data_IF_932955109848
#
_entry.id   IF_932955109848
#
_cell.length_a   1.000
_cell.length_b   1.000
_cell.length_c   1.000
_cell.angle_alpha   90.00
_cell.angle_beta   90.00
_cell.angle_gamma   90.00
#
_symmetry.space_group_name_H-M   'P 1'
#
loop_
_entity.id
_entity.type
_entity.pdbx_description
1 polymer ?
#
# COMPACT_ATOMS: atom_id res chain seq x y z
N UNK A 1 -4.43 -0.93 -7.53
CA UNK A 1 -3.32 -0.59 -6.46
C UNK A 1 -1.95 -0.24 -7.42
N UNK A 2 -1.34 0.85 -7.38
CA UNK A 2 -0.17 0.65 -8.14
C UNK A 2 0.58 0.46 -7.17
N UNK A 3 2.06 0.21 -6.88
CA UNK A 3 3.14 0.02 -6.12
C UNK A 3 5.01 0.21 -7.05
N UNK A 4 5.60 0.60 -6.00
CA UNK A 4 6.93 0.94 -6.67
C UNK A 4 7.66 1.37 -5.19
N UNK A 5 9.14 0.69 -5.47
CA UNK A 5 10.07 0.76 -4.25
C UNK A 5 11.22 1.75 -4.67
N UNK A 6 11.75 2.11 -3.80
CA UNK A 6 12.67 3.17 -3.42
C UNK A 6 14.04 2.69 -2.11
N UNK A 7 14.92 2.91 -2.35
CA UNK A 7 16.09 2.62 -1.28
C UNK A 7 16.74 0.97 -1.69
N UNK A 8 17.12 0.88 -0.77
CA UNK A 8 19.07 -0.07 -1.10
C UNK A 8 18.27 -1.15 -0.81
N UNK A 9 18.93 -2.20 -1.95
CA UNK A 9 19.13 -3.49 -1.73
C UNK A 9 20.64 -3.35 -1.07
N UNK A 10 21.06 -3.63 0.16
CA UNK A 10 22.87 -3.40 0.30
C UNK A 10 23.29 -2.25 1.25
N UNK A 11 23.06 -1.12 0.56
CA UNK A 11 23.43 0.39 1.67
C UNK A 11 23.14 0.73 2.68
N UNK A 12 22.75 1.76 3.63
CA UNK A 12 22.66 1.83 4.59
C UNK A 12 20.86 2.81 5.01
N UNK A 13 20.88 3.00 3.87
CA UNK A 13 19.46 3.14 3.14
C UNK A 13 18.08 2.81 3.61
N UNK A 14 16.72 2.98 4.07
CA UNK A 14 15.67 2.33 4.43
C UNK A 14 15.25 1.74 3.00
N UNK A 15 14.52 0.92 3.00
CA UNK A 15 13.63 0.00 2.02
C UNK A 15 12.13 0.62 2.26
N UNK A 16 11.72 1.10 1.46
CA UNK A 16 10.67 1.87 1.02
C UNK A 16 9.63 1.09 0.17
N UNK A 17 8.29 1.13 -0.08
CA UNK A 17 7.16 0.83 -0.65
C UNK A 17 6.51 1.82 -0.52
N UNK A 18 6.10 2.78 -1.72
CA UNK A 18 4.91 3.77 -1.76
C UNK A 18 3.81 3.03 -3.22
N UNK A 19 2.90 3.34 -2.74
CA UNK A 19 1.76 2.93 -3.49
C UNK A 19 0.62 3.60 -3.59
N UNK A 20 -0.48 3.79 -4.55
CA UNK A 20 -1.64 4.30 -5.00
C UNK A 20 -2.57 3.34 -5.29
N UNK A 21 -3.57 3.47 -4.26
CA UNK A 21 -4.68 2.64 -4.77
C UNK A 21 -5.64 3.59 -5.41
N UNK A 22 -6.33 3.40 -6.54
CA UNK A 22 -7.19 4.20 -7.10
C UNK A 22 -8.43 3.51 -7.65
N UNK A 23 -9.93 3.91 -7.82
CA UNK A 23 -10.74 3.22 -8.87
C UNK A 23 -10.52 2.99 -10.22
N UNK A 24 -11.25 2.03 -10.89
CA UNK A 24 -10.88 1.52 -12.82
C UNK A 24 -11.55 2.87 -13.06
N UNK A 25 -12.81 3.45 -12.85
CA UNK A 25 -13.60 4.16 -13.50
C UNK A 25 -12.33 5.77 -13.57
N UNK A 26 -11.62 5.97 -12.71
CA UNK A 26 -10.41 7.03 -12.50
C UNK A 26 -9.62 6.71 -12.98
N UNK A 27 -9.07 5.69 -13.20
CA UNK A 27 -7.76 5.14 -13.85
C UNK A 27 -7.21 6.04 -15.02
N UNK A 28 -8.24 5.96 -15.82
CA UNK A 28 -7.92 6.55 -17.39
C UNK A 28 -7.58 8.03 -17.32
N UNK A 29 -8.54 8.78 -16.39
CA UNK A 29 -8.75 9.85 -15.77
C UNK A 29 -7.32 10.90 -15.36
N UNK A 30 -6.98 10.27 -14.36
CA UNK A 30 -5.63 10.12 -13.86
C UNK A 30 -4.46 10.38 -14.60
N UNK A 31 -4.74 9.26 -15.43
CA UNK A 31 -3.44 9.23 -16.49
C UNK A 31 -3.67 10.60 -17.41
N UNK A 32 -4.65 10.67 -17.73
CA UNK A 32 -4.71 12.08 -18.75
C UNK A 32 -4.41 13.44 -18.21
N UNK A 33 -4.72 13.50 -16.92
CA UNK A 33 -4.29 14.64 -16.33
C UNK A 33 -3.07 14.71 -16.05
N UNK A 34 -2.18 13.65 -15.49
CA UNK A 34 -0.68 13.96 -15.39
C UNK A 34 0.00 13.93 -17.17
N UNK A 35 -0.81 13.33 -18.26
CA UNK A 35 -0.06 13.65 -19.67
C UNK A 35 -0.58 15.31 -19.96
N UNK A 36 -1.78 15.34 -19.79
CA UNK A 36 -1.69 17.17 -19.42
C UNK A 36 -0.67 18.03 -19.13
N UNK A 37 -0.23 17.38 -18.10
CA UNK A 37 0.45 18.60 -16.93
C UNK A 37 1.50 18.46 -17.39
N UNK A 38 2.36 17.11 -18.22
CA UNK A 38 4.02 17.30 -18.75
C UNK A 38 3.22 17.96 -19.88
N UNK A 39 2.57 17.91 -20.86
CA UNK A 39 2.08 18.58 -21.88
C UNK A 39 2.03 20.25 -21.52
N UNK A 40 1.53 20.79 -21.01
CA UNK A 40 1.40 22.23 -20.33
C UNK A 40 3.17 22.42 -19.46
N UNK A 41 3.84 22.08 -19.07
CA UNK A 41 4.96 22.16 -18.87
C UNK A 41 6.23 22.13 -19.79
N UNK A 42 6.14 21.31 -20.48
CA UNK A 42 6.59 21.85 -21.96
C UNK A 42 6.26 22.15 -22.66
N UNK A 43 5.01 23.08 -22.74
CA UNK A 43 4.77 24.10 -23.25
C UNK A 43 4.31 23.32 -25.33
N UNK A 44 4.64 22.26 -25.09
CA UNK A 44 4.44 21.44 -26.54
C UNK A 44 3.84 19.81 -26.22
N UNK A 45 3.38 18.91 -27.19
CA UNK A 45 2.95 17.73 -27.64
C UNK A 45 4.18 16.74 -27.56
N UNK A 46 4.87 16.08 -27.16
CA UNK A 46 5.81 15.65 -27.27
C UNK A 46 5.31 14.29 -28.11
N UNK A 47 6.52 14.11 -29.42
CA UNK A 47 6.34 12.98 -30.17
C UNK A 47 6.03 11.79 -29.49
N UNK A 48 7.20 11.25 -28.42
CA UNK A 48 6.79 10.14 -27.46
C UNK A 48 6.76 10.57 -26.20
N UNK A 49 5.19 10.76 -25.59
CA UNK A 49 4.83 11.21 -24.43
C UNK A 49 5.41 10.09 -23.36
N UNK A 50 5.26 8.80 -23.47
CA UNK A 50 5.59 7.88 -22.61
C UNK A 50 7.26 7.74 -22.14
N UNK A 51 8.39 8.80 -23.08
CA UNK A 51 9.14 8.65 -23.11
C UNK A 51 9.51 9.52 -21.83
N UNK A 52 8.96 10.47 -21.57
CA UNK A 52 8.64 11.72 -20.08
C UNK A 52 7.70 10.90 -19.19
N UNK A 53 8.55 10.07 -18.93
CA UNK A 53 8.26 9.18 -17.69
C UNK A 53 8.07 10.27 -16.14
N UNK A 54 7.74 10.26 -15.41
CA UNK A 54 7.79 10.99 -14.15
C UNK A 54 8.27 10.15 -13.20
N UNK A 55 9.48 9.94 -13.55
CA UNK A 55 10.54 9.40 -12.85
C UNK A 55 11.23 9.63 -11.32
N UNK A 56 10.73 10.43 -10.59
CA UNK A 56 11.37 11.17 -9.23
C UNK A 56 12.48 11.02 -9.38
N UNK A 57 13.42 10.20 -9.16
CA UNK A 57 15.01 10.60 -9.16
C UNK A 57 15.19 10.78 -10.14
N UNK A 58 14.70 10.18 -11.24
CA UNK A 58 15.13 10.87 -12.73
C UNK A 58 15.12 12.21 -13.21
N UNK A 59 13.95 13.02 -12.65
CA UNK A 59 13.37 14.08 -13.10
C UNK A 59 14.34 15.28 -12.26
N UNK A 60 14.74 14.64 -11.01
CA UNK A 60 15.59 15.23 -10.35
C UNK A 60 17.41 15.98 -10.49
N UNK A 61 17.40 14.16 -10.81
CA UNK A 61 18.81 14.22 -10.91
C UNK A 61 19.18 13.76 -12.50
N UNK A 62 18.46 14.25 -13.26
CA UNK A 62 18.79 13.60 -15.14
C UNK A 62 19.85 13.95 -15.29
N UNK A 63 20.66 12.59 -15.67
CA UNK A 63 21.98 12.12 -16.35
C UNK A 63 21.77 12.79 -17.86
N UNK A 64 23.10 13.67 -18.02
CA UNK A 64 23.83 14.14 -19.42
C UNK A 64 24.81 12.67 -19.95
N UNK A 65 24.12 12.58 -20.96
CA UNK A 65 24.93 11.14 -21.85
C UNK A 65 26.54 11.48 -20.92
N UNK A 66 27.36 10.55 -20.84
CA UNK A 66 28.77 10.47 -20.61
C UNK A 66 29.19 9.68 -21.74
N UNK A 67 30.15 10.34 -22.24
CA UNK A 67 31.15 9.54 -23.41
C UNK A 67 31.46 7.93 -23.22
N UNK A 68 31.88 7.31 -21.69
CA UNK A 68 32.31 5.95 -21.74
C UNK A 68 30.86 5.46 -21.26
N UNK A 69 29.58 6.03 -21.20
CA UNK A 69 28.54 5.26 -20.67
C UNK A 69 27.89 5.18 -21.48
N UNK A 70 27.63 3.47 -22.07
CA UNK A 70 26.96 2.61 -23.29
C UNK A 70 25.24 2.89 -23.28
N UNK A 71 24.88 3.94 -22.01
CA UNK A 71 23.36 4.02 -21.57
C UNK A 71 22.57 5.00 -22.40
N UNK A 72 21.31 5.02 -22.90
CA UNK A 72 20.98 6.11 -23.31
C UNK A 72 20.41 7.04 -22.03
N UNK A 73 21.15 8.13 -23.00
CA UNK A 73 20.70 9.70 -22.06
C UNK A 73 19.18 9.61 -21.32
N UNK A 74 19.12 10.31 -20.28
CA UNK A 74 17.68 10.72 -20.48
C UNK A 74 17.18 11.89 -20.76
N UNK A 75 15.64 11.63 -21.24
CA UNK A 75 15.15 12.87 -21.54
C UNK A 75 14.72 13.86 -20.76
N UNK A 76 14.92 13.94 -20.09
CA UNK A 76 14.79 15.02 -19.20
C UNK A 76 16.19 15.69 -18.59
N UNK A 77 16.96 15.10 -19.48
CA UNK A 77 18.38 16.02 -19.28
C UNK A 77 18.51 17.09 -20.49
N UNK A 78 17.43 16.70 -21.08
CA UNK A 78 17.16 17.98 -21.90
C UNK A 78 16.68 19.35 -21.96
N UNK A 79 15.86 18.70 -20.45
CA UNK A 79 14.89 19.84 -20.13
C UNK A 79 15.35 20.84 -18.53
N UNK A 80 15.69 21.90 -18.76
CA UNK A 80 16.31 22.24 -17.49
C UNK A 80 15.29 22.13 -16.30
N UNK A 81 16.48 22.15 -15.24
CA UNK A 81 16.17 21.95 -14.10
C UNK A 81 15.14 22.46 -13.23
N UNK A 82 15.18 23.82 -13.22
CA UNK A 82 13.98 24.62 -12.54
C UNK A 82 12.46 23.62 -12.60
N UNK A 83 12.47 23.53 -14.39
CA UNK A 83 11.21 23.69 -15.20
C UNK A 83 10.46 21.69 -14.58
N UNK A 84 11.73 21.05 -14.70
CA UNK A 84 11.55 19.39 -13.72
C UNK A 84 11.38 19.25 -12.51
N UNK A 85 11.65 20.34 -11.56
CA UNK A 85 11.14 20.29 -10.37
C UNK A 85 9.97 21.19 -9.83
N UNK A 86 9.50 21.83 -11.10
CA UNK A 86 8.12 22.72 -10.78
C UNK A 86 7.27 21.24 -11.46
N UNK A 87 7.48 21.06 -12.53
CA UNK A 87 6.25 19.73 -13.35
C UNK A 87 6.64 18.86 -11.86
N UNK A 88 7.46 18.41 -11.36
CA UNK A 88 7.39 17.07 -10.24
C UNK A 88 6.83 17.77 -9.25
N UNK A 89 6.58 18.59 -8.47
CA UNK A 89 6.18 19.33 -7.20
C UNK A 89 4.75 19.76 -7.82
N UNK A 90 3.59 20.13 -8.92
CA UNK A 90 2.86 20.19 -9.69
C UNK A 90 2.29 18.44 -9.84
N UNK A 91 3.16 17.79 -10.07
CA UNK A 91 2.35 16.39 -10.06
C UNK A 91 2.07 15.69 -8.54
N UNK A 92 2.74 16.03 -7.55
CA UNK A 92 2.72 15.75 -6.32
C UNK A 92 1.10 16.17 -5.87
N UNK A 93 0.91 17.66 -6.37
CA UNK A 93 -0.45 18.36 -5.88
C UNK A 93 -1.17 17.81 -7.14
N UNK A 94 -1.29 17.11 -7.73
CA UNK A 94 -2.16 16.59 -9.10
C UNK A 94 -2.94 15.55 -8.25
N UNK A 95 -1.83 14.38 -7.65
CA UNK A 95 -2.13 13.11 -7.18
C UNK A 95 -2.96 13.96 -5.76
N UNK A 96 -2.59 14.40 -4.86
CA UNK A 96 -3.34 14.78 -3.83
C UNK A 96 -4.92 15.85 -4.07
N UNK A 97 -4.58 16.13 -4.63
CA UNK A 97 -6.39 17.41 -5.53
C UNK A 97 -6.69 16.23 -5.98
N UNK A 98 -6.28 15.31 -6.56
CA UNK A 98 -7.16 14.57 -7.65
C UNK A 98 -8.56 14.62 -7.23
N UNK A 99 -9.53 15.04 -8.21
CA UNK A 99 -11.01 14.88 -7.90
C UNK A 99 -11.98 13.46 -8.43
N UNK A 100 -11.84 12.37 -7.76
CA UNK A 100 -12.61 11.31 -8.19
C UNK A 100 -14.11 11.43 -8.94
N UNK A 101 -14.56 10.31 -9.63
CA UNK A 101 -15.74 10.35 -10.25
C UNK A 101 -16.63 10.12 -9.28
N UNK A 102 -16.44 9.38 -8.46
CA UNK A 102 -17.17 8.79 -6.63
C UNK A 102 -16.56 9.75 -5.71
N UNK A 103 -16.95 10.50 -4.96
CA UNK A 103 -16.07 10.99 -3.92
C UNK A 103 -15.80 10.10 -3.12
N UNK A 104 -16.74 8.92 -2.76
CA UNK A 104 -16.77 7.57 -2.08
C UNK A 104 -15.40 7.08 -2.14
N UNK A 105 -15.17 6.87 -3.00
CA UNK A 105 -13.82 6.41 -3.73
C UNK A 105 -13.12 7.03 -4.02
N UNK A 106 -12.10 7.77 -3.00
CA UNK A 106 -11.31 8.52 -3.03
C UNK A 106 -9.81 8.22 -3.49
N UNK A 107 -8.77 8.65 -4.39
CA UNK A 107 -7.37 7.82 -4.50
C UNK A 107 -6.78 7.54 -2.93
N UNK A 108 -6.41 6.90 -2.44
CA UNK A 108 -5.92 6.35 -1.87
C UNK A 108 -4.20 6.04 -1.13
N UNK A 109 -3.27 7.20 -0.77
CA UNK A 109 -2.01 6.46 -0.35
C UNK A 109 -1.41 5.85 0.31
N UNK A 110 -0.38 4.67 0.21
CA UNK A 110 -0.01 3.78 1.35
C UNK A 110 1.39 4.02 1.30
N UNK A 111 2.31 3.25 2.10
CA UNK A 111 3.50 3.49 2.41
C UNK A 111 4.03 2.58 3.51
N UNK A 112 5.40 1.92 3.06
CA UNK A 112 5.87 1.04 4.33
C UNK A 112 7.49 1.61 4.12
N UNK A 113 7.94 2.20 5.13
CA UNK A 113 9.29 2.17 5.21
C UNK A 113 10.01 1.82 6.31
N UNK A 114 11.13 0.93 5.88
CA UNK A 114 11.65 0.00 6.92
C UNK A 114 13.39 0.11 7.04
N UNK A 115 13.88 0.79 8.16
CA UNK A 115 14.82 1.18 8.29
C UNK A 115 15.62 -0.13 8.18
N UNK A 116 16.87 0.20 8.01
CA UNK A 116 18.59 -1.28 7.82
C UNK A 116 18.15 -1.79 9.27
N UNK A 117 18.33 -1.01 10.55
CA UNK A 117 18.73 -1.03 12.19
C UNK A 117 17.33 -1.82 12.38
N UNK A 118 15.82 -1.45 11.60
CA UNK A 118 14.82 -2.23 12.41
C UNK A 118 15.17 -4.15 12.05
N UNK A 119 14.87 -4.61 12.84
CA UNK A 119 15.79 -6.31 13.03
C UNK A 119 16.96 -6.12 12.10
N UNK A 120 18.02 -5.76 12.74
CA UNK A 120 19.36 -5.57 12.35
C UNK A 120 19.89 -6.86 12.23
N UNK A 121 19.52 -8.54 12.23
CA UNK A 121 19.55 -9.42 11.97
C UNK A 121 18.79 -10.37 10.22
N UNK A 122 17.67 -9.58 10.15
CA UNK A 122 16.93 -9.35 9.04
C UNK A 122 17.79 -9.44 7.72
N UNK A 123 17.81 -10.48 6.76
CA UNK A 123 18.32 -10.16 5.28
C UNK A 123 17.47 -9.47 5.01
N UNK A 124 17.88 -9.30 3.22
CA UNK A 124 17.33 -8.06 2.85
C UNK A 124 16.25 -8.44 2.17
N UNK A 125 15.96 -9.62 1.64
CA UNK A 125 15.17 -10.45 1.24
C UNK A 125 13.43 -10.36 2.50
N UNK A 126 14.27 -10.57 3.73
CA UNK A 126 13.02 -10.81 4.99
C UNK A 126 12.57 -9.54 5.00
N UNK A 127 13.23 -7.99 4.90
CA UNK A 127 13.22 -6.82 5.06
C UNK A 127 11.53 -6.37 4.07
N UNK A 128 12.65 -6.80 2.90
CA UNK A 128 11.50 -6.76 1.67
C UNK A 128 10.21 -7.43 1.89
N UNK A 129 9.98 -8.73 2.24
CA UNK A 129 8.27 -9.50 2.78
C UNK A 129 8.16 -9.17 3.24
N UNK A 130 8.40 -8.61 4.29
CA UNK A 130 7.68 -7.97 5.33
C UNK A 130 6.97 -6.62 5.00
N UNK A 131 7.84 -5.82 4.39
CA UNK A 131 7.32 -4.65 3.57
C UNK A 131 5.79 -4.64 3.05
N UNK A 132 6.32 -5.89 2.04
CA UNK A 132 5.03 -6.63 1.43
C UNK A 132 3.84 -6.97 2.05
N UNK A 133 4.17 -7.95 2.94
CA UNK A 133 3.04 -8.25 3.96
C UNK A 133 2.60 -7.39 4.66
N UNK A 134 2.87 -6.42 5.15
CA UNK A 134 2.88 -4.54 5.49
C UNK A 134 1.73 -3.99 4.97
N UNK A 135 2.34 -3.66 3.44
CA UNK A 135 1.67 -2.97 2.36
C UNK A 135 0.09 -3.75 1.85
N UNK A 136 0.46 -5.00 1.56
CA UNK A 136 -0.78 -5.71 1.35
C UNK A 136 -2.00 -6.16 2.51
N UNK A 137 -1.37 -5.76 3.44
CA UNK A 137 -2.49 -6.15 4.72
C UNK A 137 -3.36 -4.82 4.88
N UNK A 138 -2.26 -3.72 4.70
CA UNK A 138 -3.07 -2.31 4.52
C UNK A 138 -4.21 -2.16 3.99
N UNK A 139 -3.81 -2.44 2.47
CA UNK A 139 -4.51 -2.96 0.86
C UNK A 139 -6.06 -3.43 1.56
N UNK A 140 -5.62 -4.96 2.02
CA UNK A 140 -6.85 -5.91 2.35
C UNK A 140 -8.25 -5.17 3.57
N UNK A 141 -7.53 -4.60 4.49
CA UNK A 141 -8.10 -3.46 5.56
C UNK A 141 -8.84 -2.59 5.08
N UNK A 142 -8.25 -1.62 4.17
CA UNK A 142 -8.87 -0.10 3.72
C UNK A 142 -10.23 -1.43 2.64
N UNK A 143 -9.97 -2.31 1.86
CA UNK A 143 -10.98 -3.10 1.07
C UNK A 143 -12.21 -3.68 2.15
N UNK A 144 -11.46 -4.11 2.69
CA UNK A 144 -12.95 -4.36 4.11
C UNK A 144 -13.68 -3.54 4.70
N UNK A 145 -12.79 -2.49 4.28
CA UNK A 145 -14.12 -1.13 5.19
C UNK A 145 -14.50 -0.68 4.07
N UNK A 146 -14.29 -0.81 2.84
CA UNK A 146 -14.99 -0.46 1.82
C UNK A 146 -16.49 -1.11 1.98
N UNK A 147 -16.30 -2.56 1.77
CA UNK A 147 -17.32 -3.76 2.17
C UNK A 147 -18.23 -3.24 3.13
N UNK A 148 -17.61 -3.10 4.11
CA UNK A 148 -18.51 -2.40 5.43
C UNK A 148 -19.24 -1.25 5.01
N UNK A 149 -18.99 -0.42 4.63
CA UNK A 149 -19.38 0.66 4.03
C UNK A 149 -20.11 0.29 2.69
N UNK A 150 -20.53 -0.88 2.49
CA UNK A 150 -21.83 -1.56 1.10
C UNK A 150 -21.03 -0.87 -0.12
N UNK A 151 -19.85 -0.35 -0.30
CA UNK A 151 -18.82 -0.19 -1.48
C UNK A 151 -17.86 -1.92 -1.98
N UNK A 152 -18.52 -2.74 -2.35
CA UNK A 152 -17.51 -3.53 -1.93
C UNK A 152 -16.86 -3.58 -3.71
N UNK A 153 -15.95 -3.66 -3.34
CA UNK A 153 -13.89 -3.71 -4.07
C UNK A 153 -13.57 -5.13 -3.98
N UNK A 154 -12.81 -5.51 -5.15
CA UNK A 154 -12.10 -6.45 -5.11
C UNK A 154 -10.60 -6.04 -5.77
N UNK A 155 -9.59 -6.02 -4.67
CA UNK A 155 -8.63 -5.02 -5.10
C UNK A 155 -7.45 -6.13 -6.04
N UNK A 156 -7.01 -5.26 -7.19
CA UNK A 156 -5.94 -5.61 -8.22
C UNK A 156 -4.73 -4.94 -7.55
N UNK A 157 -3.64 -5.63 -7.43
CA UNK A 157 -2.63 -5.14 -7.70
C UNK A 157 -1.44 -4.84 -8.58
N UNK A 158 -1.36 -4.22 -8.89
CA UNK A 158 -0.05 -3.97 -10.01
C UNK A 158 1.18 -3.28 -9.75
N UNK A 159 2.40 -4.00 -9.96
CA UNK A 159 3.83 -3.57 -9.27
C UNK A 159 4.60 -3.43 -10.98
N UNK A 160 5.54 -2.44 -10.09
CA UNK A 160 6.83 -1.95 -11.47
C UNK A 160 7.53 -3.32 -11.08
N UNK A 161 7.66 -3.31 -12.77
CA UNK A 161 9.11 -4.58 -12.47
C UNK A 161 10.17 -4.75 -12.46
N UNK A 162 10.74 -5.95 -11.26
CA UNK A 162 11.83 -6.29 -10.87
C UNK A 162 11.88 -7.62 -11.49
N UNK A 163 12.74 -8.06 -12.38
CA UNK A 163 12.48 -9.69 -12.54
C UNK A 163 13.07 -10.11 -11.40
N UNK A 164 13.93 -10.14 -10.92
CA UNK A 164 14.40 -11.30 -10.06
C UNK A 164 13.22 -10.87 -8.63
N UNK A 165 12.53 -9.94 -8.39
CA UNK A 165 11.54 -10.06 -6.82
C UNK A 165 10.30 -10.81 -7.60
N UNK A 166 9.61 -11.07 -8.87
CA UNK A 166 8.32 -11.28 -9.55
C UNK A 166 7.84 -12.46 -8.63
N UNK A 167 9.05 -13.75 -8.75
CA UNK A 167 8.31 -14.69 -8.23
C UNK A 167 7.82 -15.49 -7.10
N UNK A 168 9.78 -14.30 -6.24
CA UNK A 168 9.15 -14.68 -4.75
C UNK A 168 8.26 -13.50 -4.25
N UNK A 169 7.23 -12.48 -4.67
CA UNK A 169 6.24 -11.86 -4.17
C UNK A 169 5.18 -12.26 -4.58
N UNK A 170 4.61 -13.00 -5.93
CA UNK A 170 3.25 -13.50 -5.97
C UNK A 170 3.84 -15.40 -5.20
N UNK A 171 4.73 -16.08 -4.80
CA UNK A 171 4.75 -17.06 -4.10
C UNK A 171 4.26 -16.49 -2.23
N UNK A 172 5.11 -15.34 -1.91
CA UNK A 172 4.41 -14.89 -0.79
C UNK A 172 3.09 -14.94 -0.36
N UNK A 173 2.26 -13.91 -1.77
CA UNK A 173 1.31 -13.63 -1.75
C UNK A 173 0.29 -14.78 -1.77
N UNK A 174 0.87 -16.14 -2.83
CA UNK A 174 -0.12 -17.24 -2.57
C UNK A 174 0.08 -17.55 -1.06
N UNK A 175 1.22 -17.76 -0.15
CA UNK A 175 1.08 -18.19 1.14
C UNK A 175 0.08 -17.54 1.99
N UNK A 176 0.27 -16.04 1.97
CA UNK A 176 -0.77 -14.97 2.53
C UNK A 176 -2.23 -15.26 2.22
N UNK A 177 -2.96 -15.61 1.27
CA UNK A 177 -4.06 -16.10 0.90
C UNK A 177 -4.34 -17.35 1.53
N UNK A 178 -3.51 -18.45 1.28
CA UNK A 178 -3.84 -19.58 2.16
C UNK A 178 -3.70 -19.61 3.55
N UNK A 179 -2.84 -19.21 4.26
CA UNK A 179 -2.32 -18.67 5.51
C UNK A 179 -2.38 -17.76 5.67
N UNK A 180 -2.92 -17.28 7.26
CA UNK A 180 -2.47 -16.46 7.94
C UNK A 180 -1.17 -16.38 8.22
N UNK A 181 -0.31 -15.26 8.01
CA UNK A 181 1.27 -14.69 8.49
C UNK A 181 0.88 -13.90 9.73
N UNK A 182 2.28 -13.22 9.56
CA UNK A 182 2.29 -11.86 10.94
C UNK A 182 0.88 -11.20 11.01
N UNK A 183 0.70 -10.77 9.74
CA UNK A 183 -0.35 -9.65 9.80
C UNK A 183 -1.89 -9.81 9.65
N UNK A 184 -2.14 -11.52 8.91
CA UNK A 184 -3.19 -12.05 8.78
C UNK A 184 -3.69 -12.39 7.77
N UNK A 185 -4.50 -12.93 6.98
CA UNK A 185 -4.75 -13.49 5.50
C UNK A 185 -5.57 -12.20 4.90
N UNK A 186 -4.58 -12.48 3.78
CA UNK A 186 -5.04 -11.64 2.71
C UNK A 186 -6.76 -12.07 1.90
N UNK A 187 -7.60 -11.55 1.92
CA UNK A 187 -8.70 -11.93 1.25
C UNK A 187 -9.60 -11.33 0.47
N UNK A 188 -9.42 -10.02 0.38
CA UNK A 188 -9.88 -8.94 -0.52
C UNK A 188 -9.52 -9.03 -1.64
N UNK A 189 -8.09 -9.19 -2.17
CA UNK A 189 -7.40 -9.28 -3.72
C UNK A 189 -8.34 -9.95 -4.13
N UNK A 190 -8.41 -9.33 -5.74
CA UNK A 190 -8.87 -10.38 -7.03
C UNK A 190 -7.66 -11.66 -7.36
N UNK A 191 -6.62 -11.21 -7.35
CA UNK A 191 -5.17 -12.03 -8.06
C UNK A 191 -4.41 -11.57 -7.25
N UNK A 192 -3.36 -12.43 -7.78
CA UNK A 192 -2.04 -12.27 -7.32
C UNK A 192 -1.73 -11.14 -7.63
N UNK A 193 -0.43 -10.90 -7.55
CA UNK A 193 0.00 -9.38 -8.11
C UNK A 193 0.57 -9.59 -9.27
N UNK A 194 0.39 -8.50 -10.39
CA UNK A 194 0.62 -8.53 -11.59
C UNK A 194 2.07 -7.31 -11.91
N UNK A 195 2.56 -7.32 -12.67
CA UNK A 195 4.44 -6.98 -13.28
C UNK A 195 4.07 -6.29 -14.35
N UNK A 196 4.19 -4.70 -14.35
CA UNK A 196 4.30 -4.47 -15.65
C UNK A 196 5.27 -3.02 -15.63
N UNK A 197 5.97 -2.77 -17.27
CA UNK A 197 6.93 -1.80 -16.75
C UNK A 197 6.70 -0.05 -16.59
N UNK A 198 7.40 0.35 -15.62
CA UNK A 198 6.98 1.72 -15.27
C UNK A 198 6.31 2.90 -16.56
N UNK A 199 6.54 2.60 -17.72
CA UNK A 199 6.66 3.28 -18.79
C UNK A 199 4.65 2.79 -19.05
N UNK A 200 4.46 1.49 -18.89
CA UNK A 200 3.41 1.07 -19.61
C UNK A 200 1.95 1.84 -18.14
N UNK A 201 1.92 2.68 -17.83
CA UNK A 201 0.98 3.65 -17.51
C UNK A 201 1.76 4.56 -16.29
N UNK A 202 1.44 5.59 -16.11
CA UNK A 202 1.27 6.81 -15.25
C UNK A 202 0.81 6.50 -13.81
N UNK A 203 0.16 5.53 -13.82
CA UNK A 203 -0.49 4.91 -12.22
C UNK A 203 0.63 4.16 -11.48
N UNK A 204 1.83 4.23 -12.45
CA UNK A 204 3.07 3.16 -11.76
C UNK A 204 4.30 4.25 -11.03
N UNK A 205 4.36 5.52 -12.17
CA UNK A 205 4.61 6.40 -12.03
C UNK A 205 4.55 7.23 -10.70
N UNK A 206 2.94 7.16 -10.36
CA UNK A 206 2.82 7.99 -9.18
C UNK A 206 3.24 7.20 -8.06
N UNK A 207 2.78 5.56 -8.12
CA UNK A 207 3.49 5.06 -7.42
C UNK A 207 5.13 5.06 -6.64
N UNK A 208 6.07 5.81 -7.76
CA UNK A 208 7.22 6.05 -7.99
C UNK A 208 7.14 7.23 -7.11
N UNK A 209 6.68 8.07 -7.67
CA UNK A 209 6.47 9.76 -6.45
C UNK A 209 6.29 9.53 -5.32
N UNK A 210 5.38 8.20 -5.03
CA UNK A 210 4.74 8.01 -3.76
C UNK A 210 6.30 7.25 -2.79
N UNK A 211 6.66 6.24 -3.62
CA UNK A 211 7.83 5.39 -2.74
C UNK A 211 9.40 6.54 -2.57
N UNK A 212 9.33 7.32 -3.66
CA UNK A 212 10.48 8.29 -3.45
C UNK A 212 10.30 10.05 -2.43
N UNK A 213 9.14 10.30 -2.51
CA UNK A 213 9.12 11.22 -1.28
C UNK A 213 8.84 10.43 0.29
N UNK A 214 8.33 9.51 0.16
CA UNK A 214 8.56 8.83 1.41
C UNK A 214 10.21 8.23 1.51
N UNK A 215 11.28 7.92 0.86
CA UNK A 215 12.44 7.33 1.00
C UNK A 215 13.58 8.58 1.28
N UNK A 216 12.84 9.93 0.14
CA UNK A 216 13.69 11.46 0.50
C UNK A 216 13.09 11.82 2.34
N UNK A 217 12.17 11.50 2.86
CA UNK A 217 11.67 12.02 4.40
C UNK A 217 12.60 10.96 5.15
N UNK A 218 12.79 9.77 4.99
CA UNK A 218 13.48 9.35 5.91
C UNK A 218 15.24 8.35 5.26
N UNK A 219 15.99 9.04 4.43
CA UNK A 219 17.01 8.79 3.92
C UNK A 219 17.74 10.17 4.14
N UNK A 220 18.59 9.51 5.43
CA UNK A 220 19.65 10.52 5.91
C UNK A 220 20.87 10.82 5.07
N UNK A 221 21.65 11.63 4.77
CA UNK A 221 21.38 13.59 5.75
C UNK A 221 20.53 14.32 4.85
N UNK A 222 19.50 14.08 3.91
CA UNK A 222 18.76 14.90 3.02
C UNK A 222 17.56 15.28 3.67
N UNK A 223 16.76 14.47 4.81
CA UNK A 223 15.64 14.74 4.91
C UNK A 223 14.44 15.40 4.79
N UNK A 224 14.40 15.42 3.33
CA UNK A 224 13.59 16.08 2.34
C UNK A 224 12.36 15.74 2.89
N UNK A 225 11.17 16.75 3.04
CA UNK A 225 10.00 16.04 4.06
C UNK A 225 8.85 16.41 2.90
N UNK A 226 9.76 18.03 2.13
CA UNK A 226 8.68 18.72 1.16
C UNK A 226 7.03 18.00 0.75
N UNK A 227 7.50 16.85 0.07
CA UNK A 227 6.73 15.94 -1.14
C UNK A 227 5.97 14.84 -0.29
N UNK A 228 6.47 15.01 1.09
CA UNK A 228 6.00 13.70 1.82
C UNK A 228 5.07 14.53 2.67
N UNK A 229 5.03 15.26 3.18
CA UNK A 229 4.08 16.21 3.45
C UNK A 229 2.95 16.90 2.95
N UNK A 230 3.23 17.36 1.93
CA UNK A 230 2.17 17.35 0.83
C UNK A 230 1.45 16.60 0.41
N UNK A 231 1.75 15.44 0.34
CA UNK A 231 1.20 13.68 0.00
C UNK A 231 0.21 13.49 1.78
N UNK A 232 0.72 13.69 2.92
CA UNK A 232 0.01 12.92 3.92
C UNK A 232 -0.96 12.95 4.13
N UNK A 233 -2.18 13.80 3.68
CA UNK A 233 -3.57 13.96 3.81
C UNK A 233 -4.15 13.14 2.86
N UNK A 234 -3.27 12.19 1.90
CA UNK A 234 -4.03 11.43 1.04
C UNK A 234 -3.84 9.99 1.51
N UNK A 235 -2.69 9.54 2.41
CA UNK A 235 -2.84 8.49 3.01
C UNK A 235 -4.15 7.86 3.65
N UNK A 236 -3.95 6.44 3.38
CA UNK A 236 -5.08 6.06 3.89
C UNK A 236 -5.42 6.43 5.71
N UNK A 237 -6.68 6.75 5.65
CA UNK A 237 -7.15 7.17 7.18
C UNK A 237 -9.00 6.56 7.38
N UNK A 238 -8.62 6.36 8.92
CA UNK A 238 -9.97 5.48 9.26
C UNK A 238 -10.17 5.91 10.43
N UNK A 239 -11.22 6.70 10.88
CA UNK A 239 -11.54 7.10 12.16
C UNK A 239 -10.66 8.49 12.68
N UNK A 240 -9.99 9.11 12.08
CA UNK A 240 -9.37 10.05 12.61
C UNK A 240 -7.81 10.21 12.33
N UNK A 241 -7.46 8.17 12.47
CA UNK A 241 -6.29 7.79 12.61
C UNK A 241 -5.38 7.48 11.04
N UNK A 242 -4.00 8.34 10.91
CA UNK A 242 -3.56 7.66 10.03
C UNK A 242 -3.16 6.37 9.65
N UNK A 243 -3.81 5.39 8.94
CA UNK A 243 -2.93 3.93 8.65
C UNK A 243 -2.55 3.72 7.61
N UNK A 244 -2.12 4.80 6.74
CA UNK A 244 -1.94 4.05 5.04
C UNK A 244 0.06 4.41 4.92
N UNK A 245 0.94 4.72 5.93
CA UNK A 245 2.07 4.96 6.02
C UNK A 245 2.30 4.88 7.34
N UNK A 246 3.29 3.68 7.50
CA UNK A 246 3.79 3.53 8.45
C UNK A 246 5.80 3.22 8.20
N UNK A 247 6.01 3.99 9.37
CA UNK A 247 7.82 3.66 9.43
C UNK A 247 8.19 2.60 10.92
N UNK A 248 8.99 1.72 10.27
CA UNK A 248 9.44 0.42 11.04
C UNK A 248 10.81 0.97 11.36
N UNK A 249 11.12 1.43 12.34
CA UNK A 249 12.78 1.87 13.38
C UNK A 249 12.72 1.14 14.97
N UNK A 250 14.16 0.75 15.18
CA UNK A 250 14.47 0.70 16.28
C UNK A 250 13.94 1.84 17.43
N UNK A 251 13.59 3.31 16.73
CA UNK A 251 13.34 4.03 17.67
C UNK A 251 12.09 4.40 17.88
N UNK A 252 11.14 3.83 17.33
CA UNK A 252 9.56 3.41 17.38
C UNK A 252 8.94 3.18 18.98
N UNK A 253 10.33 1.85 19.67
CA UNK A 253 9.42 1.27 20.44
C UNK A 253 10.03 1.83 21.88
N UNK A 254 11.11 2.53 22.20
CA UNK A 254 11.87 3.57 22.68
C UNK A 254 11.28 5.09 23.02
N UNK A 255 10.09 5.21 21.87
CA UNK A 255 9.52 6.36 21.93
C UNK A 255 10.26 7.54 21.34
N UNK A 256 11.21 7.37 20.77
CA UNK A 256 12.02 8.33 20.16
C UNK A 256 12.02 8.74 18.86
N UNK A 257 10.96 7.67 18.06
CA UNK A 257 10.88 8.39 16.80
C UNK A 257 9.42 9.29 16.78
N UNK A 258 9.50 10.96 16.54
CA UNK A 258 8.21 11.71 16.04
C UNK A 258 7.70 11.69 15.15
N UNK A 259 8.02 10.86 14.20
CA UNK A 259 7.58 10.76 12.48
C UNK A 259 5.55 10.94 12.51
N UNK A 260 5.07 11.57 11.77
CA UNK A 260 3.55 11.56 11.70
C UNK A 260 3.16 9.85 11.57
N UNK A 261 3.88 9.00 10.69
CA UNK A 261 3.71 7.84 11.24
C UNK A 261 3.71 7.06 12.30
N UNK A 262 4.84 7.23 12.67
CA UNK A 262 4.88 6.59 14.29
C UNK A 262 4.07 7.08 15.28
N UNK A 263 3.77 8.76 15.43
CA UNK A 263 2.57 9.24 15.84
C UNK A 263 1.25 8.55 15.94
N UNK A 264 1.01 8.34 14.62
CA UNK A 264 -0.22 7.54 14.70
C UNK A 264 -0.54 6.31 14.54
N UNK A 265 0.71 5.40 14.43
CA UNK A 265 0.66 4.28 15.00
C UNK A 265 0.57 4.11 17.08
N UNK A 266 1.17 4.65 17.29
CA UNK A 266 0.97 5.36 18.95
C UNK A 266 -0.18 5.45 19.55
N UNK A 267 -1.11 6.52 18.50
CA UNK A 267 -2.34 6.85 19.18
C UNK A 267 -3.19 5.68 18.70
N UNK A 268 -3.08 4.59 17.54
CA UNK A 268 -3.86 3.61 17.60
C UNK A 268 -3.85 2.74 18.34
N UNK A 269 -2.64 2.55 18.64
CA UNK A 269 -2.26 1.03 19.78
C UNK A 269 -2.52 1.63 21.54
N UNK A 270 -2.68 2.88 21.60
CA UNK A 270 -3.59 3.72 23.28
C UNK A 270 -4.91 3.03 22.37
N UNK A 271 -5.41 3.83 21.30
CA UNK A 271 -7.07 3.33 21.51
C UNK A 271 -7.53 1.69 21.81
N UNK A 272 -6.60 1.09 21.26
CA UNK A 272 -7.13 -0.47 21.33
C UNK A 272 -6.79 -1.12 22.99
N UNK A 273 -5.59 -0.61 23.12
CA UNK A 273 -5.51 -0.75 24.66
C UNK A 273 -6.52 -0.16 25.53
N UNK A 274 -7.30 1.04 25.34
CA UNK A 274 -7.94 1.32 25.63
C UNK A 274 -9.79 0.70 26.03
N UNK A 275 -9.76 0.42 25.22
CA UNK A 275 -11.36 -0.66 24.94
C UNK A 275 -11.11 -1.66 26.02
N UNK A 276 -11.93 -1.90 26.98
CA UNK A 276 -11.94 -2.82 27.82
C UNK A 276 -12.00 -4.21 26.90
N UNK A 277 -11.66 -5.13 27.19
CA UNK A 277 -11.41 -6.54 26.65
C UNK A 277 -12.89 -7.08 27.12
N UNK A 278 -14.03 -7.00 26.17
CA UNK A 278 -15.40 -7.88 26.29
C UNK A 278 -15.48 -8.58 27.26
N UNK A 279 -15.94 -8.84 28.25
CA UNK A 279 -16.22 -9.75 28.94
C UNK A 279 -17.19 -10.54 28.49
N UNK A 280 -16.60 -11.94 28.16
CA UNK A 280 -17.95 -13.09 28.00
C UNK A 280 -18.61 -12.96 29.38
N UNK A 281 -19.77 -12.23 29.33
CA UNK A 281 -21.09 -13.04 30.06
C UNK A 281 -21.41 -14.56 29.34
N UNK A 282 -20.69 -15.58 30.14
CA UNK A 282 -21.23 -16.50 30.21
C UNK A 282 -22.36 -16.96 31.52
N UNK A 283 -23.61 -16.42 31.00
CA UNK A 283 -24.60 -16.68 31.33
C UNK A 283 -25.25 -18.13 31.08
N UNK A 284 -24.33 -19.72 31.63
CA UNK A 284 -24.89 -20.35 31.74
C UNK A 284 -25.33 -20.63 33.58
N UNK A 285 -26.68 -20.48 33.57
CA UNK A 285 -27.61 -20.76 34.57
C UNK A 285 -27.66 -22.47 34.48
N UNK A 286 -27.37 -23.03 35.78
CA UNK A 286 -27.32 -24.70 36.59
C UNK A 286 -28.84 -24.58 36.15
N UNK A 287 -29.15 -25.62 35.29
CA UNK A 287 -30.37 -26.31 35.20
C UNK A 287 -29.91 -27.45 36.01
N UNK A 288 -30.56 -27.85 37.31
CA UNK A 288 -30.06 -29.24 38.27
C UNK A 288 -31.90 -29.96 38.15
N UNK A 289 -31.52 -31.33 38.65
CA UNK A 289 -32.34 -32.39 37.90
C UNK A 289 -33.38 -32.02 38.21
N UNK A 290 -34.91 -32.39 37.66
CA UNK A 290 -36.02 -33.01 38.08
C UNK A 290 -36.57 -34.03 37.06
N UNK A 291 -36.68 -35.19 37.86
CA UNK A 291 -37.28 -36.43 37.94
C UNK A 291 -38.76 -36.39 37.65
N UNK A 292 -40.01 -37.18 36.84
CA UNK A 292 -40.43 -37.11 36.82
C UNK A 292 -41.17 -38.69 35.85
N UNK A 293 -41.86 -39.51 36.54
CA UNK A 293 -42.14 -40.67 36.05
C UNK A 293 -43.41 -41.10 35.08
N UNK A 294 -43.81 -41.75 34.26
CA UNK A 294 -44.85 -42.59 33.99
C UNK A 294 -45.38 -41.43 33.00
N UNK A 295 -46.24 -41.79 31.71
CA UNK A 295 -47.76 -43.21 31.24
C UNK A 295 -47.45 -43.56 30.26
N UNK A 296 -47.61 -44.57 30.00
CA UNK A 296 -47.62 -45.74 28.66
C UNK A 296 -49.56 -45.17 28.03
N UNK A 297 -49.25 -45.60 26.50
CA UNK A 297 -50.48 -46.03 25.96
C UNK A 297 -49.86 -45.88 24.85
N UNK A 298 -50.49 -47.35 24.35
CA UNK A 298 -50.22 -48.67 23.45
C UNK A 298 -51.21 -48.65 22.03
N UNK A 299 -50.48 -48.87 20.85
CA UNK A 299 -51.10 -49.31 19.66
C UNK A 299 -50.28 -49.76 18.91
N UNK A 300 -49.69 -50.69 18.28
CA UNK A 300 -50.29 -51.60 17.63
C UNK A 300 -50.89 -51.56 16.17
N UNK A 301 -49.77 -51.79 15.17
CA UNK A 301 -50.21 -52.31 13.68
C UNK A 301 -49.13 -52.49 13.01
N UNK A 302 -47.98 -53.63 13.01
CA UNK A 302 -48.16 -55.37 12.42
C UNK A 302 -47.97 -54.54 10.88
N UNK A 303 -47.19 -55.30 10.71
CA UNK A 303 -46.70 -56.21 9.42
C UNK A 303 -45.64 -56.46 8.27
N UNK A 304 -44.86 -57.19 8.82
CA UNK A 304 -44.22 -58.03 6.71
C UNK A 304 -43.05 -57.10 6.30
N UNK A 305 -41.56 -57.60 6.21
CA UNK A 305 -41.45 -58.87 5.13
C UNK A 305 -40.61 -58.31 3.86
N UNK A 306 -39.71 -58.49 3.24
CA UNK A 306 -38.80 -59.13 3.81
C UNK A 306 -37.28 -59.24 2.63
N UNK A 307 -36.40 -60.07 2.69
CA UNK A 307 -35.17 -59.82 2.23
C UNK A 307 -34.00 -59.20 2.13
#
# INVERSE_FOLDING_TARGET
MFVDESGTHGGPHPFVLGAMAIHEDDAALMQKALDDLVVRHLSRVPVNLEEYELHASEMRNAKKPDETRTGRASIWANVDRPLRLALLADAYKLVVNFAPTNPKLPIVLFGVAVEKAFHSAWSEQERERFAYEVLLGKFDVMLKTLRRRKLPNRGLVIHDRRVVAERDIQSWVTAWRATAERIGQLRNLADVPLFADSRATRLLQVADLVSYAIFRRYNAPANDSTAFDLMWPAFHTESGVTHGCVHYTPSYRQGACQCAPCEQRLKAEAARSAKPSGAKLSTKEPIGPTSRTRIRTRVLHDAREGE
#
